data_IF_216284455192
#
_entry.id   IF_216284455192
#
_cell.length_a   1.000
_cell.length_b   1.000
_cell.length_c   1.000
_cell.angle_alpha   90.00
_cell.angle_beta   90.00
_cell.angle_gamma   90.00
#
_symmetry.space_group_name_H-M   'P 1'
#
loop_
_entity.id
_entity.type
_entity.pdbx_description
1 polymer ?
#
# COMPACT_ATOMS: atom_id res chain seq x y z
N UNK A 1 44.26 31.95 -6.76
CA UNK A 1 43.02 33.31 -7.78
C UNK A 1 42.39 32.65 -9.11
N UNK A 2 41.33 33.07 -8.71
CA UNK A 2 40.42 33.30 -9.85
C UNK A 2 40.07 32.19 -11.33
N UNK A 3 39.01 31.94 -11.53
CA UNK A 3 37.51 32.53 -11.43
C UNK A 3 36.59 31.64 -12.28
N UNK A 4 35.73 30.60 -12.34
CA UNK A 4 34.22 30.86 -12.19
C UNK A 4 34.03 30.93 -13.98
N UNK A 5 32.52 29.85 -14.08
CA UNK A 5 31.57 30.36 -14.88
C UNK A 5 32.05 29.42 -16.46
N UNK A 6 31.26 28.50 -17.12
CA UNK A 6 29.20 28.71 -16.58
C UNK A 6 28.84 27.65 -17.89
N UNK A 7 27.86 27.16 -17.95
CA UNK A 7 26.64 26.78 -18.62
C UNK A 7 26.50 26.20 -20.00
N UNK A 8 26.31 24.93 -20.09
CA UNK A 8 25.13 24.78 -21.40
C UNK A 8 25.38 22.78 -21.36
N UNK A 9 23.50 22.37 -21.06
CA UNK A 9 22.73 21.94 -21.80
C UNK A 9 23.40 20.89 -23.10
N UNK A 10 22.33 20.06 -23.32
CA UNK A 10 21.62 18.81 -24.49
C UNK A 10 21.54 17.70 -24.10
N UNK A 11 19.74 18.15 -24.39
CA UNK A 11 19.72 17.74 -25.21
C UNK A 11 19.39 15.47 -24.93
N UNK A 12 18.77 15.01 -24.94
CA UNK A 12 18.33 13.58 -25.15
C UNK A 12 16.79 13.37 -25.41
N UNK A 13 16.67 13.13 -26.70
CA UNK A 13 15.99 11.67 -27.09
C UNK A 13 14.30 11.53 -26.56
N UNK A 14 13.34 12.35 -26.85
CA UNK A 14 12.19 11.64 -27.49
C UNK A 14 11.68 11.82 -28.29
N UNK A 15 12.27 10.91 -29.34
CA UNK A 15 10.92 10.34 -30.87
C UNK A 15 11.28 8.64 -31.26
N UNK A 16 10.18 8.59 -30.85
CA UNK A 16 9.91 7.53 -31.83
C UNK A 16 8.84 6.44 -30.99
N UNK A 17 7.08 6.93 -30.63
CA UNK A 17 6.49 6.35 -30.21
C UNK A 17 4.82 6.64 -30.67
N UNK A 18 5.00 7.45 -31.82
CA UNK A 18 3.71 7.76 -32.78
C UNK A 18 3.83 7.15 -33.97
N UNK A 19 3.87 5.68 -34.33
CA UNK A 19 3.32 4.95 -35.74
C UNK A 19 3.60 3.72 -34.96
N UNK A 20 2.18 3.10 -35.04
CA UNK A 20 1.91 1.63 -34.66
C UNK A 20 0.24 1.26 -34.27
N UNK A 21 -0.51 2.46 -34.48
CA UNK A 21 -1.93 1.98 -35.07
C UNK A 21 -3.30 2.67 -35.89
N UNK A 22 -2.43 2.12 -36.97
CA UNK A 22 -3.31 2.35 -38.19
C UNK A 22 -2.88 1.37 -39.01
N UNK A 23 -3.00 -0.46 -38.94
CA UNK A 23 -3.21 -1.58 -39.19
C UNK A 23 -4.29 -2.22 -38.84
N UNK A 24 -5.57 -1.48 -38.33
CA UNK A 24 -6.51 -2.63 -38.32
C UNK A 24 -7.91 -2.07 -38.96
N UNK A 25 -7.79 -1.75 -40.66
CA UNK A 25 -9.48 -1.41 -40.77
C UNK A 25 -9.32 -1.48 -42.46
N UNK A 26 -9.42 -2.27 -42.35
CA UNK A 26 -9.30 -3.51 -44.60
C UNK A 26 -9.72 -4.62 -44.16
N UNK A 27 -11.18 -4.85 -43.91
CA UNK A 27 -11.29 -6.00 -44.30
C UNK A 27 -13.06 -6.19 -43.57
N UNK A 28 -13.94 -5.12 -44.69
CA UNK A 28 -15.51 -4.48 -44.61
C UNK A 28 -15.54 -5.05 -46.03
N UNK A 29 -15.51 -5.69 -47.09
CA UNK A 29 -16.26 -5.87 -47.92
C UNK A 29 -16.34 -7.42 -48.32
N UNK A 30 -17.61 -7.92 -48.75
CA UNK A 30 -17.89 -9.22 -49.06
C UNK A 30 -18.58 -10.25 -48.77
N UNK A 31 -19.62 -10.44 -48.55
CA UNK A 31 -20.47 -11.17 -49.31
C UNK A 31 -21.65 -11.44 -48.75
N UNK A 32 -22.98 -11.15 -49.78
CA UNK A 32 -24.50 -10.97 -49.65
C UNK A 32 -23.97 -12.49 -50.14
N UNK A 33 -25.31 -13.59 -49.61
CA UNK A 33 -25.77 -14.84 -50.28
C UNK A 33 -26.75 -14.86 -49.56
N UNK A 34 -28.35 -14.57 -50.87
CA UNK A 34 -29.67 -14.94 -49.96
C UNK A 34 -29.37 -16.34 -49.53
N UNK A 35 -30.58 -16.61 -48.29
CA UNK A 35 -30.99 -18.10 -48.34
C UNK A 35 -31.68 -17.55 -47.04
N UNK A 36 -33.33 -18.02 -47.28
CA UNK A 36 -34.17 -18.02 -46.82
C UNK A 36 -34.29 -18.59 -45.53
N UNK A 37 -34.35 -18.02 -44.26
CA UNK A 37 -34.73 -18.84 -43.26
C UNK A 37 -34.73 -18.23 -41.98
N UNK A 38 -36.30 -17.88 -41.50
CA UNK A 38 -36.42 -17.97 -39.79
C UNK A 38 -35.75 -17.68 -38.94
N UNK A 39 -35.24 -16.57 -38.32
CA UNK A 39 -35.18 -16.54 -36.72
C UNK A 39 -35.60 -14.81 -36.09
N UNK A 40 -36.26 -15.17 -35.31
CA UNK A 40 -36.75 -14.19 -34.30
C UNK A 40 -35.55 -13.34 -33.96
N UNK A 41 -36.74 -11.84 -33.64
CA UNK A 41 -36.11 -11.00 -33.61
C UNK A 41 -36.23 -11.12 -31.87
N UNK A 42 -34.83 -11.45 -30.87
CA UNK A 42 -34.16 -11.56 -29.78
C UNK A 42 -34.59 -10.05 -29.04
N UNK A 43 -35.65 -9.68 -28.41
CA UNK A 43 -35.72 -8.59 -27.22
C UNK A 43 -35.06 -9.00 -26.09
N UNK A 44 -33.93 -7.79 -25.71
CA UNK A 44 -33.83 -7.50 -24.34
C UNK A 44 -33.71 -8.15 -23.32
N UNK A 45 -32.06 -8.21 -22.78
CA UNK A 45 -31.75 -8.10 -21.72
C UNK A 45 -30.74 -7.97 -21.35
N UNK A 46 -29.97 -6.87 -21.50
CA UNK A 46 -28.62 -6.84 -20.71
C UNK A 46 -28.93 -6.70 -19.19
N UNK A 47 -28.32 -7.97 -19.16
CA UNK A 47 -28.21 -8.50 -17.86
C UNK A 47 -27.11 -7.41 -16.91
N UNK A 48 -27.34 -6.78 -16.24
CA UNK A 48 -27.00 -5.56 -15.90
C UNK A 48 -26.38 -6.39 -14.84
N UNK A 49 -25.40 -7.09 -14.43
CA UNK A 49 -24.75 -7.59 -13.29
C UNK A 49 -24.83 -6.96 -12.38
N UNK A 50 -25.31 -6.72 -11.54
CA UNK A 50 -25.04 -5.56 -10.72
C UNK A 50 -24.09 -6.01 -9.85
N UNK A 51 -22.53 -5.68 -9.71
CA UNK A 51 -21.47 -6.17 -9.36
C UNK A 51 -21.99 -5.89 -7.68
N UNK A 52 -22.24 -7.02 -6.79
CA UNK A 52 -22.67 -7.10 -5.40
C UNK A 52 -21.75 -5.81 -4.28
N UNK A 53 -22.18 -5.17 -3.99
CA UNK A 53 -21.83 -3.85 -2.98
C UNK A 53 -20.98 -4.40 -2.32
N UNK A 54 -20.00 -3.59 -2.37
CA UNK A 54 -18.91 -4.20 -1.97
C UNK A 54 -19.14 -3.21 -0.28
N UNK A 55 -18.66 -3.96 0.78
CA UNK A 55 -18.78 -3.45 2.30
C UNK A 55 -17.95 -2.53 2.09
N UNK A 56 -18.47 -1.46 2.79
CA UNK A 56 -17.60 0.05 2.85
C UNK A 56 -16.52 0.05 4.14
N UNK A 57 -15.47 -0.32 3.86
CA UNK A 57 -14.04 -0.18 4.69
C UNK A 57 -14.62 0.59 6.00
N UNK A 58 -14.28 0.28 6.91
CA UNK A 58 -14.04 0.73 8.06
C UNK A 58 -12.85 0.66 8.91
N UNK A 59 -12.85 2.02 8.97
CA UNK A 59 -11.47 2.34 9.55
C UNK A 59 -11.43 2.15 11.14
N UNK A 60 -10.39 1.80 11.88
CA UNK A 60 -10.52 1.54 12.87
C UNK A 60 -9.12 2.72 13.44
N UNK A 61 -9.43 2.62 14.89
CA UNK A 61 -8.51 3.61 15.17
C UNK A 61 -7.29 3.08 16.12
N UNK A 62 -6.43 3.44 16.59
CA UNK A 62 -4.55 3.16 16.65
C UNK A 62 -5.19 2.76 18.13
N UNK A 63 -5.92 3.51 19.03
CA UNK A 63 -6.06 2.75 20.19
C UNK A 63 -7.10 1.69 20.41
N UNK A 64 -7.89 0.78 19.72
CA UNK A 64 -8.57 -0.03 18.93
C UNK A 64 -7.67 -1.55 19.19
N UNK A 65 -6.57 -1.46 18.45
CA UNK A 65 -5.56 -2.38 18.47
C UNK A 65 -5.15 -3.49 19.52
N UNK A 66 -5.89 -4.39 19.03
CA UNK A 66 -5.43 -5.62 20.36
C UNK A 66 -4.53 -6.53 19.63
N UNK A 67 -3.52 -7.20 20.57
CA UNK A 67 -2.95 -8.34 20.35
C UNK A 67 -2.74 -9.55 19.79
N UNK A 68 -2.23 -9.72 18.48
CA UNK A 68 -3.39 -11.09 17.48
C UNK A 68 -3.82 -10.59 16.56
N UNK A 69 -4.42 -9.34 16.89
CA UNK A 69 -5.70 -9.00 15.66
C UNK A 69 -4.85 -8.47 13.78
N UNK A 70 -5.75 -8.81 13.27
CA UNK A 70 -5.92 -8.75 12.22
C UNK A 70 -6.60 -7.63 10.97
N UNK A 71 -6.34 -7.42 10.08
CA UNK A 71 -6.94 -6.86 8.90
C UNK A 71 -7.23 -5.57 9.14
N UNK A 72 -7.07 -5.06 9.51
CA UNK A 72 -7.04 -3.38 10.26
C UNK A 72 -6.82 -2.52 8.76
N UNK A 73 -7.66 -1.70 8.98
CA UNK A 73 -7.89 -0.57 7.95
C UNK A 73 -7.68 0.93 9.07
N UNK A 74 -6.14 1.69 8.63
CA UNK A 74 -6.38 2.50 9.61
C UNK A 74 -5.84 3.85 8.87
N UNK A 75 -5.88 4.98 9.14
CA UNK A 75 -4.84 6.57 8.86
C UNK A 75 -4.08 6.94 9.47
N UNK A 76 -2.96 6.99 9.28
CA UNK A 76 -1.87 7.10 10.24
C UNK A 76 -1.56 8.53 9.47
N UNK A 77 -0.55 9.03 10.95
CA UNK A 77 0.64 10.06 10.43
C UNK A 77 2.08 9.46 10.52
N UNK A 78 2.78 9.69 9.97
CA UNK A 78 4.42 9.52 10.41
C UNK A 78 5.13 10.25 10.97
N UNK A 79 5.41 10.26 11.91
CA UNK A 79 6.02 11.08 13.09
C UNK A 79 7.84 10.94 13.05
N UNK A 80 8.21 9.78 13.29
CA UNK A 80 10.27 9.65 12.86
C UNK A 80 10.11 8.51 12.08
N UNK A 81 10.98 8.06 11.25
CA UNK A 81 11.14 6.84 10.28
C UNK A 81 13.08 6.65 11.22
N UNK A 82 12.71 5.11 11.78
CA UNK A 82 14.42 4.83 12.13
C UNK A 82 14.75 3.72 11.28
N UNK A 83 15.38 4.14 10.10
CA UNK A 83 15.91 3.10 9.60
C UNK A 83 17.14 1.49 10.55
N UNK A 84 16.12 0.77 10.75
CA UNK A 84 17.03 0.02 11.36
C UNK A 84 17.56 -1.27 10.74
N UNK A 85 18.83 -0.85 9.48
CA UNK A 85 19.59 -1.96 9.13
C UNK A 85 19.91 -2.79 9.49
N UNK A 86 19.75 -3.92 9.66
CA UNK A 86 20.29 -5.20 9.85
C UNK A 86 21.36 -5.47 9.41
N UNK A 87 22.40 -5.40 9.86
CA UNK A 87 23.99 -5.59 9.84
C UNK A 87 24.35 -6.92 10.18
N UNK A 88 24.43 -8.00 9.77
CA UNK A 88 24.82 -8.82 10.04
C UNK A 88 24.34 -9.95 9.31
N UNK A 89 24.56 -11.23 8.92
CA UNK A 89 25.71 -11.86 9.04
C UNK A 89 25.52 -13.14 7.53
N UNK A 90 26.58 -12.47 6.77
CA UNK A 90 27.13 -13.79 5.92
C UNK A 90 26.18 -14.71 4.92
N UNK A 91 26.50 -15.57 3.27
CA UNK A 91 26.50 -16.50 2.47
C UNK A 91 25.79 -16.56 1.29
N UNK A 92 25.06 -15.70 1.06
CA UNK A 92 24.63 -16.04 -0.89
C UNK A 92 23.96 -14.14 -0.87
N UNK A 93 24.88 -13.23 -2.38
CA UNK A 93 24.48 -12.25 -2.88
C UNK A 93 23.26 -12.34 -3.59
N UNK A 94 21.96 -13.16 -3.26
CA UNK A 94 20.97 -13.71 -3.82
C UNK A 94 20.06 -13.58 -2.85
N UNK A 95 20.42 -13.27 -1.58
CA UNK A 95 19.55 -13.34 0.00
C UNK A 95 19.25 -12.13 -0.19
N UNK A 96 18.01 -10.88 -0.36
CA UNK A 96 17.43 -9.76 -0.53
C UNK A 96 18.27 -9.17 0.62
N UNK A 97 19.07 -8.32 1.30
CA UNK A 97 18.84 -7.26 2.48
C UNK A 97 17.32 -7.11 2.36
N UNK A 98 16.89 -7.12 3.55
CA UNK A 98 15.45 -6.80 3.49
C UNK A 98 16.02 -5.57 4.62
N UNK A 99 15.54 -4.54 3.53
CA UNK A 99 15.59 -3.22 4.52
C UNK A 99 14.42 -3.08 5.42
N UNK A 100 14.58 -2.64 6.74
CA UNK A 100 13.74 -2.54 7.40
C UNK A 100 13.83 -1.30 8.47
N UNK A 101 12.69 -0.55 8.29
CA UNK A 101 12.47 0.73 9.10
C UNK A 101 11.81 0.45 10.18
N UNK A 102 11.64 1.18 11.33
CA UNK A 102 11.25 0.93 12.65
C UNK A 102 10.72 2.53 12.46
N UNK A 103 9.26 2.59 12.31
CA UNK A 103 8.48 4.55 12.29
C UNK A 103 7.49 4.15 13.30
N UNK A 104 7.86 5.68 13.77
CA UNK A 104 6.78 5.82 14.79
C UNK A 104 5.84 6.56 14.16
N UNK A 105 4.21 6.13 14.60
CA UNK A 105 3.54 6.32 13.48
C UNK A 105 2.27 6.40 14.77
N UNK A 106 0.98 7.06 14.61
CA UNK A 106 0.00 7.27 15.33
C UNK A 106 -0.66 8.20 14.18
N UNK A 107 -2.03 8.41 15.44
CA UNK A 107 -3.64 9.04 15.41
C UNK A 107 -3.34 10.00 16.36
N UNK A 108 -4.71 10.59 16.15
CA UNK A 108 -5.17 11.62 17.45
C UNK A 108 -5.49 10.07 19.07
N UNK A 109 -5.77 9.63 18.48
CA UNK A 109 -5.84 8.61 19.94
C UNK A 109 -4.33 7.55 20.19
N UNK A 110 -3.52 7.53 19.99
CA UNK A 110 -2.54 6.85 20.38
C UNK A 110 -1.68 6.88 18.79
N UNK A 111 -0.35 6.51 19.50
CA UNK A 111 0.73 6.24 18.67
C UNK A 111 1.39 4.56 18.82
N UNK A 112 1.93 3.85 17.99
CA UNK A 112 2.46 2.57 17.60
C UNK A 112 3.67 2.63 16.44
N UNK A 113 4.96 1.82 16.91
CA UNK A 113 5.95 1.53 15.92
C UNK A 113 5.12 0.29 15.02
N UNK A 114 5.56 0.98 13.60
CA UNK A 114 5.46 0.35 12.44
C UNK A 114 6.40 -0.43 12.06
N UNK A 115 6.81 -1.73 11.55
CA UNK A 115 7.62 -2.22 11.09
C UNK A 115 7.08 -2.00 8.96
N UNK A 116 8.06 -0.92 8.80
CA UNK A 116 8.08 -0.99 7.13
C UNK A 116 9.07 -1.98 6.53
N UNK A 117 8.93 -2.37 5.56
CA UNK A 117 9.70 -3.74 4.92
C UNK A 117 10.14 -2.81 3.22
N UNK A 118 11.49 -2.99 2.97
CA UNK A 118 11.67 -2.76 1.96
C UNK A 118 11.27 -1.61 0.79
N UNK A 119 10.53 -1.58 -0.12
CA UNK A 119 9.78 -0.61 -0.86
C UNK A 119 9.09 0.55 0.07
N UNK A 120 8.17 0.03 1.15
CA UNK A 120 7.26 0.83 2.42
C UNK A 120 8.03 1.45 3.04
N UNK A 121 9.40 1.61 3.27
CA UNK A 121 10.39 2.64 3.81
C UNK A 121 10.24 3.75 3.04
N UNK A 122 10.61 3.78 1.92
CA UNK A 122 10.18 5.08 0.95
C UNK A 122 9.03 5.89 1.04
N UNK A 123 8.03 5.14 1.63
CA UNK A 123 6.54 5.94 1.82
C UNK A 123 6.08 6.36 2.94
N UNK A 124 7.27 5.81 4.04
CA UNK A 124 6.67 5.96 5.29
C UNK A 124 7.83 7.53 5.51
N UNK A 125 7.98 8.58 4.86
CA UNK A 125 8.60 9.82 5.30
C UNK A 125 8.07 10.47 7.00
N UNK A 126 8.44 10.68 7.75
CA UNK A 126 8.66 11.75 8.75
C UNK A 126 7.41 13.11 7.75
N UNK A 127 6.12 12.98 8.80
CA UNK A 127 5.29 13.90 8.26
C UNK A 127 4.06 13.65 7.05
N UNK A 128 4.34 12.45 6.67
CA UNK A 128 3.08 11.99 5.89
C UNK A 128 2.48 11.34 6.25
N UNK A 129 1.04 11.61 5.70
CA UNK A 129 -0.24 10.78 6.34
C UNK A 129 -0.60 9.71 5.16
N UNK A 130 -0.31 9.03 6.23
CA UNK A 130 -0.48 7.15 4.84
C UNK A 130 -2.06 6.31 5.13
N UNK A 131 -2.53 5.88 4.40
CA UNK A 131 -3.79 4.95 4.81
C UNK A 131 -2.99 3.43 4.66
N UNK A 132 -3.15 2.52 6.02
CA UNK A 132 -2.34 0.92 5.80
C UNK A 132 -3.77 0.13 6.10
N UNK A 133 -4.26 -0.20 4.54
CA UNK A 133 -4.83 -1.60 4.60
C UNK A 133 -4.74 -2.92 4.72
N UNK A 134 -5.84 -3.16 5.50
CA UNK A 134 -5.02 -5.17 5.76
C UNK A 134 -3.92 -5.40 6.70
N UNK A 135 -3.64 -4.23 7.87
CA UNK A 135 -2.55 -4.32 8.18
C UNK A 135 -2.56 -5.32 9.72
N UNK A 136 -2.23 -6.03 10.24
CA UNK A 136 -1.91 -6.82 11.18
C UNK A 136 -0.65 -6.48 12.39
N UNK A 137 -1.08 -6.64 13.77
CA UNK A 137 -0.43 -6.36 15.41
C UNK A 137 0.36 -7.62 15.09
N UNK A 138 1.77 -7.59 14.84
CA UNK A 138 2.68 -8.22 15.53
C UNK A 138 3.13 -8.24 16.66
N UNK A 139 3.30 -9.32 17.38
CA UNK A 139 3.64 -9.61 18.72
C UNK A 139 5.64 -9.76 18.60
N UNK A 140 6.11 -8.46 19.19
CA UNK A 140 7.73 -8.57 19.37
C UNK A 140 8.49 -8.48 20.46
N UNK A 141 8.76 -9.39 21.33
CA UNK A 141 9.42 -9.26 22.93
C UNK A 141 8.08 -8.43 23.75
N UNK A 142 7.48 -8.93 23.59
CA UNK A 142 5.79 -8.56 24.41
C UNK A 142 5.36 -7.44 23.84
N UNK A 143 5.63 -6.63 22.91
CA UNK A 143 4.79 -5.39 22.48
C UNK A 143 4.25 -6.20 21.44
N UNK A 144 3.17 -4.95 21.45
CA UNK A 144 3.05 -4.67 19.45
C UNK A 144 3.12 -3.99 19.27
N UNK A 145 3.80 -4.45 17.65
CA UNK A 145 3.77 -3.56 16.48
C UNK A 145 3.22 -3.68 15.40
N UNK A 146 3.10 -2.74 14.48
CA UNK A 146 1.99 -2.32 13.07
C UNK A 146 2.96 -2.84 12.05
N UNK A 147 2.11 -3.92 11.29
CA UNK A 147 2.85 -4.33 9.96
C UNK A 147 1.67 -4.62 9.28
N UNK A 148 2.31 -4.14 7.92
CA UNK A 148 1.42 -4.68 6.72
C UNK A 148 1.58 -6.26 6.41
N UNK A 149 0.48 -6.58 5.59
CA UNK A 149 0.33 -8.04 5.52
C UNK A 149 0.49 -8.33 3.83
N UNK A 150 0.87 -9.34 3.59
CA UNK A 150 1.34 -9.64 1.78
C UNK A 150 0.41 -9.33 1.17
N UNK A 151 -0.74 -9.55 1.38
CA UNK A 151 -2.18 -8.58 0.62
C UNK A 151 -2.34 -7.03 1.18
N UNK A 152 -2.06 -6.45 2.05
CA UNK A 152 -1.78 -5.29 2.72
C UNK A 152 -1.59 -4.30 1.61
N UNK A 153 -2.06 -2.87 1.48
CA UNK A 153 -0.99 -2.25 0.75
C UNK A 153 -0.88 -0.30 1.37
N UNK A 154 -0.55 0.31 1.33
CA UNK A 154 -0.19 1.18 2.17
C UNK A 154 -0.32 2.47 0.56
N UNK A 155 -1.71 3.62 1.06
CA UNK A 155 -1.48 4.73 0.04
C UNK A 155 -0.94 5.38 0.98
N UNK A 156 -0.43 6.50 0.10
CA UNK A 156 -0.03 7.75 0.43
C UNK A 156 -1.28 8.76 0.30
N UNK A 157 -2.21 9.90 1.46
CA UNK A 157 -3.16 10.39 1.49
C UNK A 157 -2.53 12.28 1.64
N UNK A 158 -3.63 12.47 1.40
CA UNK A 158 -3.12 14.10 2.03
C UNK A 158 -3.01 14.63 3.14
N UNK A 159 -2.01 15.41 3.33
CA UNK A 159 -2.25 15.50 4.51
C UNK A 159 -3.16 15.88 5.85
N UNK A 160 -3.30 15.10 6.76
CA UNK A 160 -4.56 15.36 7.41
C UNK A 160 -3.84 16.28 8.76
N UNK A 161 -4.67 17.18 9.07
CA UNK A 161 -4.71 18.15 10.56
C UNK A 161 -4.80 17.67 11.53
N UNK A 162 -5.14 16.62 11.69
CA UNK A 162 -5.10 15.71 13.49
C UNK A 162 -3.32 15.82 13.48
N UNK A 163 -3.66 15.86 14.60
CA UNK A 163 -2.83 15.98 16.09
C UNK A 163 -2.49 14.58 16.28
N UNK A 164 -1.08 13.98 16.23
CA UNK A 164 -0.99 12.99 16.56
C UNK A 164 -0.57 12.68 17.90
N UNK A 165 -1.08 11.68 18.81
CA UNK A 165 -1.20 11.67 20.56
C UNK A 165 -0.10 10.43 20.55
N UNK A 166 1.36 11.22 21.04
CA UNK A 166 2.27 10.74 21.32
C UNK A 166 2.61 9.94 22.25
N UNK A 167 1.60 10.64 23.71
CA UNK A 167 1.58 10.19 24.87
C UNK A 167 1.02 8.58 25.37
N UNK A 168 0.19 8.07 24.35
CA UNK A 168 -0.40 6.78 24.31
C UNK A 168 0.70 5.90 23.25
N UNK A 169 1.89 5.83 23.55
CA UNK A 169 2.31 4.73 22.60
C UNK A 169 2.24 3.02 23.18
N UNK A 170 1.59 2.48 22.29
CA UNK A 170 0.90 1.42 22.76
C UNK A 170 2.09 0.33 22.37
N UNK A 171 3.14 0.81 21.86
CA UNK A 171 4.40 -0.24 21.35
C UNK A 171 5.38 -0.20 23.01
N UNK A 172 5.50 0.76 23.70
CA UNK A 172 5.90 0.70 25.04
C UNK A 172 4.75 -0.31 25.65
N UNK A 173 3.88 -0.26 26.22
CA UNK A 173 3.21 -1.35 26.83
C UNK A 173 3.50 -3.03 26.72
N UNK A 174 3.69 -3.89 27.43
CA UNK A 174 4.41 -5.29 27.54
C UNK A 174 3.06 -6.23 27.61
N UNK A 175 2.68 -7.17 27.21
CA UNK A 175 1.74 -7.77 26.98
C UNK A 175 2.55 -9.38 27.52
N UNK A 176 2.06 -9.76 28.79
CA UNK A 176 2.25 -11.30 28.97
C UNK A 176 1.25 -12.28 28.69
N UNK A 177 1.44 -13.21 28.14
CA UNK A 177 0.37 -14.72 27.71
C UNK A 177 0.32 -14.99 28.68
N UNK A 178 -1.39 -14.83 29.03
CA UNK A 178 -1.96 -15.35 30.16
C UNK A 178 -2.42 -16.98 29.89
N UNK A 179 -2.46 -18.13 29.88
CA UNK A 179 -2.77 -19.29 29.85
C UNK A 179 -3.94 -19.23 30.52
N UNK A 180 -4.97 -19.06 30.52
CA UNK A 180 -5.90 -19.34 30.84
C UNK A 180 -6.58 -21.06 31.41
N UNK A 181 -5.72 -21.75 31.86
CA UNK A 181 -6.19 -22.97 32.48
C UNK A 181 -8.09 -22.97 32.77
N UNK A 182 -9.00 -23.59 31.98
CA UNK A 182 -10.13 -23.55 31.92
C UNK A 182 -9.86 -25.10 33.17
N UNK A 183 -10.52 -24.86 34.15
CA UNK A 183 -10.64 -25.41 35.38
C UNK A 183 -11.80 -26.16 35.45
#
# INVERSE_FOLDING_TARGET
MKKSKSLTSCQDREGSKLKKREKQSIIALSLLRLGLGFLMASSNAQQNAAKPALRKPVFVKVDQLKPGTNGHTLIVKVLNANAVLQKGKSVSQHLRQTRISECLVGDETASILFAARNDQVDLMEPGATVILRNAKIDMFKGSMRLAVDKWGRIELTEPASFVVKEDNNLSLIEYELVNVAED
#
